data_IF_732897897045
#
_entry.id   IF_732897897045
#
_cell.length_a   1.000
_cell.length_b   1.000
_cell.length_c   1.000
_cell.angle_alpha   90.00
_cell.angle_beta   90.00
_cell.angle_gamma   90.00
#
_symmetry.space_group_name_H-M   'P 1'
#
loop_
_entity.id
_entity.type
_entity.pdbx_description
1 polymer ?
#
# COMPACT_ATOMS: atom_id res chain seq x y z
N UNK A 1 7.33 0.01 13.69
CA UNK A 1 5.99 0.07 13.39
C UNK A 1 5.94 0.89 11.97
N UNK A 2 5.79 0.90 11.48
CA UNK A 2 5.16 1.31 10.33
C UNK A 2 3.70 1.76 9.48
N UNK A 3 3.67 2.86 8.73
CA UNK A 3 2.29 3.79 8.75
C UNK A 3 2.31 2.93 6.89
N UNK A 4 1.19 2.42 6.41
CA UNK A 4 0.92 1.97 4.95
C UNK A 4 0.32 2.94 4.36
N UNK A 5 1.11 3.30 3.48
CA UNK A 5 0.09 4.07 2.36
C UNK A 5 0.27 3.51 1.08
N UNK A 6 -1.26 3.16 0.45
CA UNK A 6 -1.72 2.88 -0.59
C UNK A 6 -1.83 4.16 -1.56
N UNK A 7 -1.65 3.58 -2.92
CA UNK A 7 -2.27 4.37 -4.16
C UNK A 7 -3.02 3.31 -4.98
N UNK A 8 -3.66 3.75 -5.32
CA UNK A 8 -4.98 2.74 -6.39
C UNK A 8 -5.86 3.52 -7.36
N UNK A 9 -5.88 3.38 -8.49
CA UNK A 9 -6.70 4.13 -9.42
C UNK A 9 -6.77 5.95 -8.78
N UNK A 10 -6.03 6.56 -8.87
CA UNK A 10 -5.34 7.82 -8.83
C UNK A 10 -5.70 8.33 -6.97
N UNK A 11 -6.38 7.38 -6.07
CA UNK A 11 -6.59 7.33 -4.98
C UNK A 11 -5.36 6.76 -4.45
N UNK A 12 -4.94 7.86 -3.38
CA UNK A 12 -3.89 7.14 -1.82
C UNK A 12 -4.39 7.76 -0.96
N UNK A 13 -4.04 6.90 -0.15
CA UNK A 13 -4.54 7.41 1.48
C UNK A 13 -3.44 6.63 2.35
N UNK A 14 -3.45 6.75 3.57
CA UNK A 14 -2.47 6.33 4.79
C UNK A 14 -3.57 5.43 5.36
N UNK A 15 -3.48 4.23 6.15
CA UNK A 15 -3.50 3.18 7.30
C UNK A 15 -3.85 4.23 8.33
N UNK A 16 -4.82 3.89 9.18
CA UNK A 16 -4.48 4.40 10.70
C UNK A 16 -3.78 3.57 11.48
N UNK A 17 -4.08 2.56 11.33
CA UNK A 17 -3.03 1.64 12.17
C UNK A 17 -1.64 1.59 11.33
N UNK A 18 -1.01 1.05 12.13
CA UNK A 18 0.69 1.03 11.94
C UNK A 18 0.63 -0.25 11.93
N UNK A 19 1.78 -0.92 10.90
CA UNK A 19 1.75 -2.72 10.76
C UNK A 19 3.72 -2.60 10.94
N UNK A 20 3.75 -4.13 10.48
CA UNK A 20 5.41 -4.44 10.90
C UNK A 20 5.81 -4.23 9.50
N UNK A 21 6.84 -3.20 9.63
CA UNK A 21 7.62 -2.23 8.80
C UNK A 21 8.82 -4.04 8.18
N UNK A 22 8.78 -4.54 8.88
CA UNK A 22 9.80 -5.53 8.56
C UNK A 22 8.60 -7.08 7.64
N UNK A 23 7.59 -6.77 7.53
CA UNK A 23 5.99 -7.91 6.52
C UNK A 23 6.57 -7.84 5.63
N UNK A 24 6.66 -9.23 4.71
CA UNK A 24 7.06 -9.42 3.39
C UNK A 24 6.04 -8.56 2.64
N UNK A 25 6.41 -8.56 1.25
CA UNK A 25 5.71 -7.76 0.29
C UNK A 25 4.61 -8.76 0.07
N UNK A 26 4.26 -9.64 0.15
CA UNK A 26 3.27 -10.08 0.09
C UNK A 26 2.33 -10.38 1.09
N UNK A 27 2.62 -10.11 2.00
CA UNK A 27 1.88 -10.09 3.29
C UNK A 27 1.55 -8.74 3.15
N UNK A 28 2.14 -7.44 2.98
CA UNK A 28 2.16 -6.16 2.94
C UNK A 28 0.79 -6.29 1.59
N UNK A 29 1.06 -6.84 0.69
CA UNK A 29 -0.12 -7.14 -0.13
C UNK A 29 -1.54 -7.45 0.19
N UNK A 30 -1.41 -7.81 0.68
CA UNK A 30 -2.46 -9.36 1.42
C UNK A 30 -3.27 -8.23 2.70
N UNK A 31 -2.42 -7.65 3.48
CA UNK A 31 -2.81 -6.61 4.08
C UNK A 31 -3.86 -5.51 3.49
N UNK A 32 -3.41 -5.34 2.30
CA UNK A 32 -3.60 -3.85 2.00
C UNK A 32 -5.19 -4.19 1.45
N UNK A 33 -5.43 -5.37 0.70
CA UNK A 33 -6.71 -5.90 0.35
C UNK A 33 -7.43 -5.54 1.77
N UNK A 34 -7.41 -6.09 2.71
CA UNK A 34 -8.14 -6.48 3.74
C UNK A 34 -8.08 -4.72 4.01
N UNK A 35 -7.37 -3.68 4.32
CA UNK A 35 -7.47 -2.72 4.63
C UNK A 35 -8.85 -1.63 3.89
N UNK A 36 -8.41 -2.01 2.38
CA UNK A 36 -9.22 -1.31 1.46
C UNK A 36 -10.50 -1.91 1.60
N UNK A 37 -10.87 -3.25 1.69
CA UNK A 37 -12.10 -3.80 2.04
C UNK A 37 -12.83 -3.18 2.84
N UNK A 38 -12.38 -2.98 4.17
CA UNK A 38 -12.63 -2.46 5.60
C UNK A 38 -12.83 -1.35 5.31
N UNK A 39 -12.52 -0.58 4.60
CA UNK A 39 -12.93 1.01 5.27
C UNK A 39 -11.65 1.80 5.84
N UNK A 40 -10.49 0.71 5.84
CA UNK A 40 -9.30 1.31 6.58
C UNK A 40 -8.81 2.72 6.40
N UNK A 41 -9.06 2.93 5.26
CA UNK A 41 -8.22 4.46 4.55
C UNK A 41 -9.47 5.14 3.78
N UNK A 42 -9.01 6.37 4.44
CA UNK A 42 -10.42 7.43 4.21
C UNK A 42 -10.21 7.61 2.81
N UNK A 43 -11.51 7.89 2.11
CA UNK A 43 -11.45 8.04 0.52
C UNK A 43 -11.08 6.85 -0.45
N UNK A 44 -10.76 5.14 0.10
CA UNK A 44 -10.29 4.27 -0.51
C UNK A 44 -10.95 3.39 -0.04
N UNK A 45 -12.40 2.74 -0.37
CA UNK A 45 -12.96 2.00 0.44
C UNK A 45 -13.95 1.13 -0.89
N UNK A 46 -13.30 -0.12 -1.47
CA UNK A 46 -13.49 -1.02 -2.15
C UNK A 46 -13.97 -2.20 -1.75
N UNK A 47 -15.05 -2.55 -1.29
CA UNK A 47 -15.77 -4.15 -0.43
C UNK A 47 -15.47 -5.15 -1.35
N UNK A 48 -15.66 -5.29 -2.71
CA UNK A 48 -15.46 -5.75 -3.52
C UNK A 48 -13.98 -6.17 -4.16
N UNK A 49 -13.12 -5.38 -3.60
CA UNK A 49 -12.01 -5.47 -4.28
C UNK A 49 -11.13 -6.95 -4.19
N UNK A 50 -10.50 -7.44 -5.61
CA UNK A 50 -10.60 -8.69 -6.02
C UNK A 50 -8.89 -8.82 -5.30
N UNK A 51 -8.69 -10.12 -4.48
CA UNK A 51 -7.28 -10.62 -3.82
C UNK A 51 -6.40 -10.14 -4.27
N UNK A 52 -6.34 -10.30 -5.60
CA UNK A 52 -4.78 -10.47 -6.83
C UNK A 52 -5.08 -8.61 -6.85
N UNK A 53 -5.73 -7.92 -6.24
CA UNK A 53 -5.83 -6.56 -7.06
C UNK A 53 -4.32 -5.71 -6.94
N UNK A 54 -3.86 -6.26 -6.17
CA UNK A 54 -2.30 -5.60 -5.68
C UNK A 54 -0.75 -6.23 -6.36
N UNK A 55 -1.57 -7.20 -7.08
CA UNK A 55 -0.19 -8.91 -7.43
C UNK A 55 0.77 -7.95 -7.88
N UNK A 56 0.30 -7.05 -8.68
CA UNK A 56 1.90 -5.90 -9.91
C UNK A 56 2.37 -4.98 -8.84
N UNK A 57 1.62 -4.74 -7.71
CA UNK A 57 2.05 -3.26 -7.38
C UNK A 57 3.44 -3.42 -6.63
N UNK A 58 4.26 -2.16 -6.59
CA UNK A 58 5.43 -1.89 -6.03
C UNK A 58 5.50 -1.60 -4.68
N UNK A 59 6.31 -2.56 -3.68
CA UNK A 59 6.12 -2.06 -1.82
C UNK A 59 7.26 -1.63 -2.03
N UNK A 60 7.40 -0.02 -1.83
CA UNK A 60 8.44 0.49 -1.38
C UNK A 60 8.73 0.34 0.21
N UNK A 61 9.54 0.92 0.88
CA UNK A 61 9.92 1.02 2.60
C UNK A 61 10.86 2.13 2.63
N UNK A 62 10.50 3.09 3.59
CA UNK A 62 11.44 4.29 3.76
C UNK A 62 11.38 4.42 5.28
N UNK A 63 13.09 4.33 6.04
CA UNK A 63 12.48 5.14 7.33
C UNK A 63 13.44 6.48 6.99
N UNK A 64 12.69 6.97 7.71
CA UNK A 64 12.99 8.68 7.33
C UNK A 64 14.19 8.87 8.77
N UNK A 65 15.02 9.69 8.49
CA UNK A 65 16.33 10.64 9.84
C UNK A 65 15.91 10.28 10.79
N UNK A 66 14.37 10.70 11.09
CA UNK A 66 13.48 11.03 12.20
C UNK A 66 13.27 9.29 13.50
N UNK A 67 13.75 8.18 12.12
CA UNK A 67 13.40 7.31 12.96
C UNK A 67 11.49 6.68 11.76
N UNK A 68 11.28 7.67 11.51
CA UNK A 68 9.73 6.82 11.09
C UNK A 68 10.23 6.02 9.81
N UNK A 69 8.77 5.10 10.31
CA UNK A 69 9.00 3.76 9.09
C UNK A 69 7.89 4.09 7.82
N UNK A 70 8.08 4.10 7.25
CA UNK A 70 6.66 3.96 6.03
C UNK A 70 6.92 2.80 5.26
N UNK A 71 5.61 2.68 4.74
CA UNK A 71 5.61 1.52 3.71
C UNK A 71 4.70 2.27 2.13
N UNK A 72 5.01 2.02 1.12
CA UNK A 72 4.44 2.60 0.12
C UNK A 72 4.30 1.82 -0.75
N UNK A 73 2.63 1.27 -1.33
CA UNK A 73 2.20 0.38 -2.13
C UNK A 73 1.91 1.12 -2.97
N UNK A 74 2.08 0.92 -4.34
CA UNK A 74 1.85 1.84 -5.67
C UNK A 74 1.80 0.78 -6.55
N UNK A 75 1.03 1.43 -8.01
CA UNK A 75 0.98 0.72 -9.06
C UNK A 75 2.60 0.84 -9.51
N UNK A 76 2.89 -0.39 -10.42
CA UNK A 76 4.08 -0.25 -11.30
C UNK A 76 3.81 0.66 -12.21
N UNK A 77 5.29 1.56 -12.25
CA UNK A 77 5.10 2.88 -13.40
C UNK A 77 6.02 1.81 -14.44
N UNK A 78 5.88 1.58 -16.02
CA UNK A 78 6.25 1.00 -16.68
C UNK A 78 7.29 1.77 -17.04
N UNK A 79 8.51 2.16 -16.64
CA UNK A 79 9.44 2.86 -17.03
C UNK A 79 10.09 2.50 -18.48
N UNK A 80 10.25 3.94 -19.42
CA UNK A 80 10.46 3.33 -20.84
C UNK A 80 9.35 3.34 -22.11
N UNK A 81 8.03 3.03 -21.56
CA UNK A 81 6.78 2.51 -22.24
C UNK A 81 6.06 3.84 -22.65
N UNK A 82 6.33 4.97 -21.62
CA UNK A 82 6.11 6.00 -22.44
C UNK A 82 7.38 7.35 -22.20
N UNK A 83 8.04 6.88 -22.62
CA UNK A 83 9.31 7.62 -23.32
C UNK A 83 9.66 7.65 -24.62
#
# INVERSE_FOLDING_TARGET
>A
MAVLNITYQGNSGDYDLEIDYTASDADIRRIAVEVVRSGGIRGLHLVNLPENAFANFVVDRLRTPGGEERIYLRPKVPFGAGA
#
